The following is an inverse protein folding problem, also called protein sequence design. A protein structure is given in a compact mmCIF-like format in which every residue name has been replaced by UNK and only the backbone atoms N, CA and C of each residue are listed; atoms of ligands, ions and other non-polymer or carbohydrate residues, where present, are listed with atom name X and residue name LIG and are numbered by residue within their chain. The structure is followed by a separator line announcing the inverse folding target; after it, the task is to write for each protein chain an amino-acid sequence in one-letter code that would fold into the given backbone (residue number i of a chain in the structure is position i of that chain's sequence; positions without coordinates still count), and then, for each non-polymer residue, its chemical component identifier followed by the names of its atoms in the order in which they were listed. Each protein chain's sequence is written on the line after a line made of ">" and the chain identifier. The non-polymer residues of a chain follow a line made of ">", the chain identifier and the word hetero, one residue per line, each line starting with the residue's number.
data_IF_870182032476
#
_entry.id   IF_870182032476
#
_cell.length_a   1.000
_cell.length_b   1.000
_cell.length_c   1.000
_cell.angle_alpha   90.00
_cell.angle_beta   90.00
_cell.angle_gamma   90.00
#
_symmetry.space_group_name_H-M   'P 1'
#
loop_
_entity.id
_entity.type
_entity.pdbx_description
1 polymer ?
#
# COMPACT_ATOMS: atom_id res chain seq x y z
N UNK A 1 12.50 -2.72 28.98
CA UNK A 1 11.80 -2.91 27.93
C UNK A 1 10.69 -1.98 28.72
N UNK A 2 10.45 -0.88 27.33
CA UNK A 2 9.39 0.17 27.51
C UNK A 2 8.10 -0.29 27.91
N UNK A 3 7.25 0.21 28.71
CA UNK A 3 5.82 0.42 28.48
C UNK A 3 4.73 -0.12 27.25
N UNK A 4 5.47 1.13 25.99
CA UNK A 4 4.66 0.36 24.63
C UNK A 4 5.56 -1.20 23.88
N UNK A 5 6.50 -1.81 24.32
CA UNK A 5 6.82 -3.19 24.00
C UNK A 5 5.49 -3.78 24.54
N UNK A 6 5.14 -3.25 25.93
CA UNK A 6 4.44 -4.58 27.18
C UNK A 6 2.84 -4.23 25.98
N UNK A 7 2.78 -2.97 25.63
CA UNK A 7 1.46 -3.17 25.05
C UNK A 7 0.78 -3.65 23.78
N UNK A 8 1.99 -3.08 23.07
CA UNK A 8 2.43 -4.50 21.84
C UNK A 8 1.91 -5.63 21.69
N UNK A 9 3.08 -6.08 22.54
CA UNK A 9 2.83 -8.08 23.21
C UNK A 9 1.52 -8.44 23.84
N UNK A 10 1.25 -7.59 24.53
CA UNK A 10 -0.68 -7.66 24.92
C UNK A 10 -1.41 -7.70 23.83
N UNK A 11 -1.57 -6.80 22.80
CA UNK A 11 -2.96 -6.78 22.03
C UNK A 11 -2.40 -7.83 20.76
N UNK A 12 -0.96 -8.02 20.68
CA UNK A 12 -0.98 -9.65 19.81
C UNK A 12 -1.63 -10.89 20.48
N UNK A 13 -1.10 -10.95 21.84
CA UNK A 13 -1.47 -11.82 22.46
C UNK A 13 -2.85 -12.05 22.36
N UNK A 14 -3.64 -11.17 22.98
CA UNK A 14 -4.77 -11.02 23.67
C UNK A 14 -5.89 -10.62 22.44
N UNK A 15 -5.68 -10.76 21.31
CA UNK A 15 -6.60 -10.87 20.20
C UNK A 15 -7.03 -12.59 19.71
N UNK A 16 -8.38 -12.67 19.56
CA UNK A 16 -8.74 -13.63 19.39
C UNK A 16 -8.05 -14.15 18.39
N UNK A 17 -8.36 -16.19 17.90
CA UNK A 17 -7.43 -17.10 16.83
C UNK A 17 -7.50 -16.48 15.93
N UNK A 18 -8.57 -16.02 15.27
CA UNK A 18 -8.86 -15.36 13.85
C UNK A 18 -8.03 -14.11 13.09
N UNK A 19 -7.90 -13.51 14.26
CA UNK A 19 -7.32 -12.09 14.27
C UNK A 19 -5.54 -12.41 14.29
N UNK A 20 -5.47 -13.19 15.07
CA UNK A 20 -3.81 -13.90 15.27
C UNK A 20 -3.83 -14.71 13.48
N UNK A 21 -4.25 -15.17 13.50
CA UNK A 21 -3.70 -15.93 11.54
C UNK A 21 -4.07 -14.41 10.50
N UNK A 22 -4.73 -13.45 10.60
CA UNK A 22 -4.98 -12.58 9.65
C UNK A 22 -3.52 -11.43 9.92
N UNK A 23 -3.12 -11.72 11.21
CA UNK A 23 -1.98 -11.07 11.48
C UNK A 23 -0.83 -11.57 11.17
N UNK A 24 -0.83 -12.95 11.30
CA UNK A 24 0.60 -13.72 10.55
C UNK A 24 0.39 -14.26 9.20
N UNK A 25 -0.48 -13.72 8.76
CA UNK A 25 -0.45 -13.52 7.16
C UNK A 25 0.19 -12.24 6.67
N UNK A 26 -0.34 -11.48 7.29
CA UNK A 26 0.62 -9.81 7.09
C UNK A 26 1.31 -10.08 7.38
N UNK A 27 2.09 -10.47 8.52
CA UNK A 27 3.70 -10.47 8.79
C UNK A 27 4.66 -11.51 7.79
N UNK A 28 3.81 -12.45 7.15
CA UNK A 28 4.78 -13.67 6.28
C UNK A 28 4.76 -13.01 5.35
N UNK A 29 3.78 -12.30 4.63
CA UNK A 29 4.09 -11.33 3.10
C UNK A 29 5.68 -10.45 3.72
N UNK A 30 5.75 -9.59 5.09
CA UNK A 30 7.00 -9.09 5.08
C UNK A 30 8.13 -9.55 4.95
N UNK A 31 7.45 -11.00 5.69
CA UNK A 31 9.00 -11.73 5.77
C UNK A 31 9.61 -12.02 4.43
N UNK A 32 8.34 -12.13 3.17
CA UNK A 32 8.60 -13.12 2.07
C UNK A 32 9.16 -11.97 1.12
N UNK A 33 9.16 -10.63 1.21
CA UNK A 33 10.33 -9.29 1.03
C UNK A 33 11.87 -10.16 0.73
N UNK A 34 12.07 -10.82 1.66
CA UNK A 34 14.35 -10.92 2.24
C UNK A 34 14.29 -12.02 0.91
N UNK A 35 13.27 -13.39 1.08
CA UNK A 35 14.04 -14.27 -0.20
C UNK A 35 13.72 -13.61 -1.50
N UNK A 36 12.74 -13.00 -1.89
CA UNK A 36 12.42 -12.24 -2.76
C UNK A 36 13.69 -11.84 -3.15
N UNK A 37 14.30 -10.47 -2.73
CA UNK A 37 15.54 -10.20 -3.05
C UNK A 37 16.88 -10.95 -3.11
N UNK A 38 16.87 -12.23 -2.34
CA UNK A 38 18.44 -12.78 -2.12
C UNK A 38 18.05 -13.71 -3.28
N UNK A 39 16.74 -13.93 -3.96
CA UNK A 39 16.50 -14.78 -5.33
C UNK A 39 16.89 -13.76 -6.34
N UNK A 40 16.38 -12.07 -6.13
CA UNK A 40 16.95 -11.79 -7.29
C UNK A 40 18.42 -11.35 -7.33
N UNK A 41 18.90 -11.37 -6.07
CA UNK A 41 20.84 -10.98 -6.57
C UNK A 41 21.78 -12.26 -6.74
N UNK A 42 20.78 -13.45 -6.56
CA UNK A 42 21.14 -14.83 -7.13
C UNK A 42 21.00 -15.21 -8.02
N UNK A 43 20.62 -14.24 -8.90
CA UNK A 43 19.99 -14.07 -10.66
C UNK A 43 19.19 -15.37 -10.96
N UNK A 44 18.16 -15.50 -9.81
CA UNK A 44 17.22 -16.38 -10.58
C UNK A 44 15.28 -15.32 -10.33
N UNK A 45 15.33 -14.35 -11.30
CA UNK A 45 14.34 -13.43 -11.44
C UNK A 45 12.97 -14.39 -11.51
N UNK A 46 12.89 -16.08 -12.17
CA UNK A 46 11.62 -16.73 -12.28
C UNK A 46 11.66 -17.30 -10.59
N UNK A 47 12.28 -17.71 -9.87
CA UNK A 47 12.00 -17.86 -8.38
C UNK A 47 11.24 -16.90 -7.68
N UNK A 48 12.71 -15.80 -7.60
CA UNK A 48 11.47 -14.31 -6.82
C UNK A 48 10.51 -13.63 -7.31
N UNK A 49 9.76 -14.21 -8.52
CA UNK A 49 8.39 -13.67 -9.62
C UNK A 49 7.60 -14.69 -8.31
N UNK A 50 7.76 -16.02 -8.50
CA UNK A 50 6.90 -16.63 -7.78
C UNK A 50 7.09 -16.45 -6.26
N UNK A 51 7.64 -16.31 -5.53
CA UNK A 51 7.94 -16.09 -3.86
C UNK A 51 7.11 -14.81 -4.09
N UNK A 52 7.22 -14.15 -5.01
CA UNK A 52 6.37 -12.19 -4.78
C UNK A 52 4.92 -12.76 -5.05
N UNK A 53 4.50 -13.80 -6.23
CA UNK A 53 3.37 -13.73 -6.47
C UNK A 53 2.73 -14.53 -5.30
N UNK A 54 3.27 -15.29 -4.59
CA UNK A 54 2.68 -16.00 -2.83
C UNK A 54 2.74 -15.10 -2.41
N UNK A 55 3.56 -13.85 -2.03
CA UNK A 55 3.53 -12.59 -0.96
C UNK A 55 2.13 -11.53 -1.17
N UNK A 56 2.15 -11.38 -2.53
CA UNK A 56 1.09 -10.47 -3.03
C UNK A 56 -0.32 -11.37 -3.05
N UNK A 57 -0.46 -12.52 -3.04
CA UNK A 57 -1.48 -13.57 -3.30
C UNK A 57 -2.22 -13.27 -1.31
N UNK A 58 -1.34 -13.41 -0.31
CA UNK A 58 -1.59 -13.57 1.58
C UNK A 58 -2.45 -12.60 1.21
N UNK A 59 -2.18 -10.77 1.03
CA UNK A 59 -3.24 -10.32 0.91
C UNK A 59 -4.89 -9.87 0.60
N UNK A 60 -5.20 -11.45 -0.10
CA UNK A 60 -6.13 -11.82 -0.68
C UNK A 60 -6.80 -12.42 0.11
N UNK A 61 -6.21 -13.32 0.84
CA UNK A 61 -6.62 -14.20 1.70
C UNK A 61 -7.10 -13.79 3.80
N UNK A 62 -5.94 -12.63 3.58
CA UNK A 62 -6.47 -11.68 5.06
C UNK A 62 -7.27 -11.10 5.02
N UNK A 63 -7.76 -10.32 3.82
CA UNK A 63 -8.70 -9.73 3.54
C UNK A 63 -9.71 -10.30 3.56
N UNK A 64 -10.24 -11.86 2.96
CA UNK A 64 -11.04 -12.60 3.10
C UNK A 64 -11.38 -13.00 4.57
N UNK A 65 -9.98 -13.74 5.40
CA UNK A 65 -10.46 -14.13 6.79
C UNK A 65 -10.80 -12.84 7.85
N UNK A 66 -10.49 -11.82 7.35
CA UNK A 66 -11.02 -10.66 8.24
C UNK A 66 -11.93 -10.57 8.08
N UNK A 67 -12.82 -10.52 6.90
CA UNK A 67 -14.31 -10.34 6.59
C UNK A 67 -15.01 -11.42 6.97
N UNK A 68 -14.75 -13.20 7.28
CA UNK A 68 -15.22 -13.54 7.76
C UNK A 68 -15.33 -14.03 9.01
N UNK A 69 -14.10 -13.79 9.68
CA UNK A 69 -14.21 -13.42 11.32
C UNK A 69 -15.54 -12.10 11.80
N UNK A 70 -15.69 -11.44 11.23
CA UNK A 70 -16.68 -10.22 11.67
C UNK A 70 -15.99 -9.29 12.34
N UNK A 71 -14.41 -9.07 12.46
CA UNK A 71 -13.84 -8.65 14.23
C UNK A 71 -12.60 -8.05 12.86
N UNK A 72 -12.06 -6.47 13.37
CA UNK A 72 -11.43 -6.11 13.02
C UNK A 72 -10.44 -5.58 14.28
N UNK A 73 -9.38 -5.42 14.41
CA UNK A 73 -8.75 -4.67 15.01
C UNK A 73 -7.83 -3.28 14.69
N UNK A 74 -7.92 -2.06 15.84
CA UNK A 74 -6.97 -1.23 15.63
C UNK A 74 -5.79 -1.97 14.91
N UNK A 75 -4.90 -2.49 15.78
CA UNK A 75 -3.92 -3.28 15.29
C UNK A 75 -3.38 -3.80 14.28
N UNK A 76 -4.61 -4.76 13.86
CA UNK A 76 -4.19 -5.53 12.82
C UNK A 76 -4.19 -4.47 11.39
N UNK A 77 -5.20 -3.53 11.53
CA UNK A 77 -5.55 -2.57 10.34
C UNK A 77 -4.38 -1.76 10.49
N UNK A 78 -3.27 -1.15 11.58
CA UNK A 78 -2.17 -0.33 11.49
C UNK A 78 -0.81 -1.47 10.96
N UNK A 79 -0.57 -2.92 11.31
CA UNK A 79 0.07 -3.64 10.92
C UNK A 79 -0.15 -3.78 9.61
N UNK A 80 -1.59 -4.43 9.08
CA UNK A 80 -1.32 -3.99 7.74
C UNK A 80 -0.74 -3.59 6.71
N UNK A 81 -1.58 -1.88 7.24
CA UNK A 81 -1.34 -0.88 6.50
C UNK A 81 0.52 -0.53 6.29
N UNK A 82 1.35 -0.81 6.98
CA UNK A 82 2.69 -0.58 7.93
C UNK A 82 3.31 -1.62 6.89
N UNK A 83 2.75 -3.04 6.84
CA UNK A 83 3.14 -4.32 6.12
C UNK A 83 2.92 -3.89 4.08
N UNK A 84 2.05 -3.13 4.13
CA UNK A 84 1.87 -2.37 2.74
C UNK A 84 2.27 -2.03 2.00
N UNK A 85 2.84 -0.63 2.88
CA UNK A 85 3.31 0.80 2.94
C UNK A 85 5.14 0.12 2.52
N UNK A 86 5.72 -1.26 3.12
CA UNK A 86 6.21 -1.55 3.06
C UNK A 86 6.75 -2.54 2.10
N UNK A 87 6.23 -3.22 1.63
CA UNK A 87 6.04 -4.02 0.33
C UNK A 87 5.86 -3.53 -1.22
N UNK A 88 5.19 -2.03 -1.17
CA UNK A 88 4.65 -1.31 -1.90
C UNK A 88 5.90 -0.56 -2.34
N UNK A 89 7.36 -0.24 -1.55
CA UNK A 89 8.55 0.32 -1.69
C UNK A 89 9.39 -0.97 -1.86
N UNK A 90 8.93 -2.38 -1.91
CA UNK A 90 10.12 -3.50 -1.79
C UNK A 90 9.87 -3.33 -3.45
N UNK A 91 8.38 -3.17 -3.68
CA UNK A 91 8.40 -3.67 -5.43
C UNK A 91 9.17 -2.60 -6.18
N UNK A 92 9.26 -1.81 -6.20
CA UNK A 92 10.34 -0.60 -6.59
C UNK A 92 11.82 -1.36 -6.28
N UNK A 93 12.21 -1.96 -5.89
CA UNK A 93 13.62 -2.40 -5.42
C UNK A 93 13.46 -3.54 -6.28
N UNK A 94 12.42 -4.51 -6.07
CA UNK A 94 12.02 -5.75 -6.76
C UNK A 94 12.78 -5.43 -8.45
N UNK A 95 11.79 -4.09 -8.74
CA UNK A 95 12.05 -3.91 -10.33
C UNK A 95 13.49 -3.04 -10.88
N UNK A 96 14.45 -2.14 -9.76
CA UNK A 96 15.57 -2.31 -10.06
C UNK A 96 16.36 -3.11 -10.57
N UNK A 97 16.24 -4.17 -9.54
CA UNK A 97 17.43 -5.46 -9.41
C UNK A 97 16.48 -6.55 -10.71
N UNK A 98 15.32 -6.48 -11.57
CA UNK A 98 15.01 -7.39 -12.52
C UNK A 98 15.22 -6.97 -14.07
N UNK A 99 15.26 -5.86 -13.89
CA UNK A 99 14.87 -4.83 -14.95
C UNK A 99 16.44 -3.93 -14.84
N UNK A 100 17.36 -3.87 -15.47
CA UNK A 100 18.74 -3.30 -15.03
C UNK A 100 18.89 -2.23 -16.43
N UNK A 101 19.07 -1.02 -16.13
CA UNK A 101 18.30 0.04 -16.74
C UNK A 101 16.95 0.51 -16.65
N UNK A 102 16.27 0.26 -15.35
CA UNK A 102 15.05 0.71 -15.93
C UNK A 102 14.69 2.26 -15.05
N UNK A 103 15.60 2.48 -14.49
CA UNK A 103 15.60 3.84 -13.47
C UNK A 103 16.10 4.22 -14.71
N UNK A 104 17.13 4.53 -15.31
CA UNK A 104 17.51 5.56 -16.54
C UNK A 104 15.95 5.36 -17.79
N UNK A 105 15.47 4.65 -17.96
CA UNK A 105 14.51 4.79 -18.60
C UNK A 105 13.29 5.03 -18.65
N UNK A 106 13.08 4.89 -17.28
CA UNK A 106 11.55 5.29 -16.43
C UNK A 106 11.51 6.58 -15.18
N UNK A 107 12.89 7.18 -15.29
CA UNK A 107 13.22 8.07 -13.93
C UNK A 107 11.92 8.70 -13.64
N UNK A 108 10.84 9.09 -14.35
CA UNK A 108 9.89 10.22 -13.91
C UNK A 108 9.00 9.59 -13.60
N UNK A 109 8.18 7.63 -13.82
CA UNK A 109 7.70 6.93 -13.25
C UNK A 109 7.91 6.62 -11.71
N UNK A 110 9.48 6.23 -12.16
CA UNK A 110 9.86 6.03 -10.33
C UNK A 110 9.67 6.99 -9.42
N UNK A 111 10.08 8.29 -9.81
CA UNK A 111 10.21 9.52 -9.15
C UNK A 111 8.12 9.48 -8.44
N UNK A 112 7.24 9.78 -9.05
CA UNK A 112 6.11 9.40 -9.10
C UNK A 112 5.95 8.54 -7.97
N UNK A 113 5.94 7.41 -8.09
CA UNK A 113 5.43 6.67 -7.03
C UNK A 113 6.25 6.55 -6.22
N UNK A 114 7.41 6.69 -5.67
CA UNK A 114 8.46 6.82 -4.70
C UNK A 114 7.43 8.56 -3.86
N UNK A 115 8.22 9.10 -4.50
CA UNK A 115 8.01 10.70 -3.79
C UNK A 115 6.23 10.72 -3.61
N UNK A 116 5.61 10.89 -4.94
CA UNK A 116 4.25 10.48 -4.93
C UNK A 116 3.47 10.43 -3.59
N UNK A 117 3.26 9.49 -3.08
CA UNK A 117 3.12 9.01 -1.86
C UNK A 117 2.98 9.76 -0.71
N UNK A 118 4.85 10.07 -0.67
CA UNK A 118 5.15 10.89 0.75
C UNK A 118 5.08 12.34 0.29
N UNK A 119 4.63 12.86 -0.30
CA UNK A 119 4.61 14.10 -0.90
C UNK A 119 3.01 14.70 -0.67
N UNK A 120 2.32 14.02 -0.73
CA UNK A 120 0.91 13.26 -0.74
C UNK A 120 0.78 13.14 1.45
N UNK A 121 1.55 13.20 1.81
CA UNK A 121 1.11 12.16 3.06
C UNK A 121 2.07 13.85 3.98
N UNK A 122 3.04 14.44 3.71
CA UNK A 122 3.32 15.96 3.74
C UNK A 122 2.38 16.91 3.58
N UNK A 123 1.96 16.62 2.57
CA UNK A 123 0.63 17.43 2.12
C UNK A 123 -0.16 17.86 3.25
N UNK A 124 -0.96 16.38 3.53
CA UNK A 124 -1.83 16.12 3.94
C UNK A 124 -1.65 16.66 5.26
N UNK A 125 -0.49 16.65 5.94
CA UNK A 125 0.02 16.99 7.38
C UNK A 125 -0.19 18.67 7.48
N UNK A 126 0.98 19.33 6.26
CA UNK A 126 0.64 20.80 6.14
C UNK A 126 -0.17 21.21 6.68
N UNK A 127 -1.19 20.87 6.02
CA UNK A 127 -3.26 21.05 5.55
C UNK A 127 -4.10 21.02 6.42
N UNK A 128 -3.63 19.69 7.38
CA UNK A 128 -4.88 19.86 8.01
C UNK A 128 -3.94 19.30 9.18
N UNK A 129 -2.68 18.71 9.93
CA UNK A 129 -2.21 18.87 11.07
C UNK A 129 -2.54 17.12 11.07
N UNK A 130 -3.20 16.15 10.28
CA UNK A 130 -3.22 15.00 9.93
C UNK A 130 -2.73 14.32 9.33
N UNK A 131 -2.76 13.15 8.78
CA UNK A 131 -2.38 12.20 7.93
C UNK A 131 -3.64 11.46 7.71
N UNK A 132 -4.20 11.86 6.41
CA UNK A 132 -5.52 11.27 5.63
C UNK A 132 -5.21 10.34 4.87
N UNK A 133 -5.84 9.23 5.03
CA UNK A 133 -5.30 8.22 3.96
C UNK A 133 -7.38 7.72 3.17
N UNK A 134 -7.29 8.24 2.17
CA UNK A 134 -8.79 8.57 1.41
C UNK A 134 -8.49 7.05 1.07
N UNK A 135 -9.99 6.40 0.79
CA UNK A 135 -10.34 4.79 0.16
C UNK A 135 -10.55 5.07 -1.53
N UNK A 136 -10.27 6.18 -2.22
CA UNK A 136 -10.47 7.15 -3.68
C UNK A 136 -10.87 5.43 -4.17
N UNK A 137 -11.63 5.20 -5.25
CA UNK A 137 -11.48 4.09 -6.36
C UNK A 137 -10.22 4.51 -6.92
N UNK A 138 -9.56 5.37 -7.45
CA UNK A 138 -8.25 5.56 -8.10
C UNK A 138 -7.05 5.36 -7.31
N UNK A 139 -7.28 5.28 -5.86
CA UNK A 139 -6.25 5.41 -4.86
C UNK A 139 -5.89 3.80 -4.71
N UNK A 140 -7.45 2.83 -4.93
CA UNK A 140 -7.73 1.30 -4.80
C UNK A 140 -7.09 0.69 -6.20
N UNK A 141 -7.33 1.32 -7.39
CA UNK A 141 -7.27 1.05 -8.34
C UNK A 141 -5.29 0.91 -8.52
N UNK A 142 -4.65 2.20 -8.43
CA UNK A 142 -3.11 2.45 -8.19
C UNK A 142 -2.55 1.28 -7.51
N UNK A 143 -3.14 1.16 -6.62
CA UNK A 143 -2.57 -0.20 -5.25
C UNK A 143 -2.93 -1.46 -6.14
N UNK A 144 -3.87 -2.12 -6.59
CA UNK A 144 -3.88 -3.26 -7.26
C UNK A 144 -3.70 -3.24 -8.80
N UNK A 145 -2.67 -2.11 -9.33
CA UNK A 145 -1.72 -1.34 -9.93
C UNK A 145 -0.35 -1.80 -9.94
N UNK A 146 -0.30 -1.20 -8.86
CA UNK A 146 1.23 -1.17 -8.57
C UNK A 146 1.49 -2.71 -7.75
N UNK A 147 1.04 -3.33 -7.42
CA UNK A 147 1.25 -4.92 -6.96
C UNK A 147 0.71 -5.81 -8.03
N UNK A 148 0.30 -6.01 -9.36
CA UNK A 148 0.73 -6.36 -10.14
C UNK A 148 1.33 -6.22 -11.35
N UNK A 149 2.39 -4.87 -10.88
CA UNK A 149 3.29 -4.32 -12.14
C UNK A 149 4.25 -4.97 -12.35
N UNK A 150 4.89 -6.37 -11.21
CA UNK A 150 6.30 -6.75 -11.55
C UNK A 150 5.78 -8.29 -12.84
N UNK A 151 4.76 -8.86 -12.45
CA UNK A 151 4.03 -9.74 -12.46
C UNK A 151 4.00 -9.45 -14.15
N UNK A 152 3.09 -8.17 -14.75
CA UNK A 152 2.31 -7.75 -15.67
C UNK A 152 3.93 -7.63 -16.94
N UNK A 153 5.11 -6.88 -16.25
CA UNK A 153 5.94 -6.47 -17.02
C UNK A 153 6.71 -8.01 -17.07
N UNK A 154 6.87 -9.22 -16.37
CA UNK A 154 7.53 -10.35 -16.70
C UNK A 154 6.77 -10.96 -17.53
N UNK A 155 5.30 -11.21 -17.50
CA UNK A 155 4.43 -11.84 -18.37
C UNK A 155 4.75 -11.15 -19.94
N UNK A 156 3.96 -9.91 -19.59
CA UNK A 156 3.77 -8.97 -21.25
C UNK A 156 5.69 -8.94 -22.16
N UNK A 157 6.29 -8.83 -21.40
CA UNK A 157 8.00 -8.51 -21.36
C UNK A 157 8.02 -6.84 -21.65
N UNK A 158 6.68 -6.35 -21.37
CA UNK A 158 6.46 -4.44 -21.52
C UNK A 158 6.83 -4.01 -20.14
N UNK A 159 7.66 -2.78 -20.11
CA UNK A 159 8.00 -1.83 -19.47
C UNK A 159 6.82 -0.87 -19.34
N UNK A 160 5.79 -0.72 -20.21
CA UNK A 160 4.68 0.29 -20.50
C UNK A 160 3.80 0.67 -19.22
N UNK A 161 3.81 -1.03 -18.49
CA UNK A 161 3.26 -0.60 -17.52
C UNK A 161 3.95 0.06 -16.65
N UNK A 162 4.74 0.39 -15.96
CA UNK A 162 5.96 1.50 -15.01
C UNK A 162 4.87 2.54 -15.19
N UNK A 163 5.38 3.62 -16.28
CA UNK A 163 4.38 4.98 -16.63
C UNK A 163 3.05 4.55 -16.78
N UNK A 164 1.90 3.85 -16.97
CA UNK A 164 1.03 3.63 -16.52
C UNK A 164 0.64 3.42 -15.36
N UNK A 165 1.16 2.75 -13.96
CA UNK A 165 1.42 2.78 -12.56
C UNK A 165 1.53 3.72 -12.17
N UNK A 166 2.16 4.92 -12.07
CA UNK A 166 2.72 5.92 -12.22
C UNK A 166 1.63 7.02 -12.63
N UNK A 167 1.25 7.26 -13.59
CA UNK A 167 -0.11 7.96 -13.72
C UNK A 167 -1.05 7.90 -13.14
N UNK A 168 -1.59 6.60 -12.99
CA UNK A 168 -2.71 6.08 -12.27
C UNK A 168 -2.50 6.59 -11.15
N UNK A 169 -1.22 6.03 -10.16
CA UNK A 169 -0.95 6.59 -8.60
C UNK A 169 -0.52 8.26 -8.76
N UNK A 170 -0.03 9.09 -9.39
CA UNK A 170 -0.42 10.55 -9.65
C UNK A 170 -1.29 11.24 -9.77
N UNK A 171 -2.16 10.57 -10.48
CA UNK A 171 -3.69 11.20 -11.19
C UNK A 171 -4.21 10.79 -9.35
N UNK A 172 -4.24 9.40 -8.79
CA UNK A 172 -5.34 9.24 -7.76
C UNK A 172 -4.33 10.39 -6.77
N UNK A 173 -3.22 10.88 -6.53
CA UNK A 173 -2.21 12.01 -5.40
C UNK A 173 -2.87 13.03 -5.62
N UNK A 174 -3.13 13.44 -6.85
CA UNK A 174 -3.54 14.68 -7.10
C UNK A 174 -4.87 15.31 -6.99
N UNK A 175 -5.66 13.94 -7.25
CA UNK A 175 -7.08 13.84 -6.86
C UNK A 175 -7.42 14.39 -5.22
N UNK A 176 -7.05 12.91 -4.68
CA UNK A 176 -6.69 13.30 -2.82
C UNK A 176 -6.33 14.95 -2.68
N UNK A 177 -5.26 15.06 -3.17
CA UNK A 177 -4.92 16.80 -2.77
C UNK A 177 -5.97 17.43 -3.30
N UNK A 178 -6.88 17.53 -4.39
CA UNK A 178 -7.74 18.63 -4.53
C UNK A 178 -8.86 18.44 -3.76
N UNK A 179 -9.01 17.51 -3.05
CA UNK A 179 -10.31 16.75 -1.79
C UNK A 179 -10.00 17.73 -1.19
N UNK A 180 -9.03 17.08 -0.46
CA UNK A 180 -8.34 18.32 0.77
C UNK A 180 -8.58 19.75 1.16
N UNK A 181 -7.68 20.38 -0.22
CA UNK A 181 -8.26 21.85 -0.45
C UNK A 181 -9.29 22.25 -0.70
N UNK A 182 -10.73 21.68 -1.11
CA UNK A 182 -12.19 22.14 -1.26
C UNK A 182 -12.26 21.56 0.34
N UNK A 183 -11.84 21.17 1.33
CA UNK A 183 -11.90 21.19 2.57
C UNK A 183 -12.86 19.58 2.51
N UNK A 184 -12.46 18.68 2.03
CA UNK A 184 -13.06 17.28 2.21
C UNK A 184 -12.12 16.77 3.27
N UNK A 185 -12.63 15.90 4.28
CA UNK A 185 -12.05 14.93 5.13
C UNK A 185 -13.11 13.51 5.56
N UNK A 186 -13.89 12.98 4.51
CA UNK A 186 -14.46 12.33 4.46
C UNK A 186 -13.09 11.22 4.03
N UNK A 187 -12.83 10.15 5.13
CA UNK A 187 -11.64 8.93 4.27
C UNK A 187 -12.27 8.15 3.76
N UNK A 188 -13.83 7.70 3.29
CA UNK A 188 -14.75 6.88 2.69
C UNK A 188 -15.04 7.29 1.49
N UNK A 189 -14.94 8.61 1.22
CA UNK A 189 -15.27 9.51 -0.37
C UNK A 189 -15.29 8.56 -1.52
N UNK A 190 -16.38 8.18 -2.40
CA UNK A 190 -15.42 7.46 -3.03
C UNK A 190 -14.78 8.27 -4.37
N UNK A 191 -14.85 9.39 -4.37
CA UNK A 191 -13.80 10.33 -5.80
C UNK A 191 -13.64 11.89 -5.01
N UNK A 192 -12.25 12.30 -5.48
CA UNK A 192 -12.44 13.69 -4.93
C UNK A 192 -13.13 14.84 -5.71
N UNK A 193 -14.31 14.49 -6.40
CA UNK A 193 -15.19 15.27 -6.50
C UNK A 193 -16.47 14.99 -6.04
N UNK A 194 -16.49 14.16 -4.87
CA UNK A 194 -17.30 13.78 -4.24
C UNK A 194 -18.65 15.44 -2.83
N UNK A 195 -19.48 15.09 -2.96
CA UNK A 195 -20.15 16.14 -1.87
C UNK A 195 -19.28 15.93 -0.67
N UNK A 196 -18.94 17.20 -0.22
CA UNK A 196 -18.36 17.59 0.46
C UNK A 196 -19.58 18.70 1.69
N UNK A 197 -19.68 17.63 2.69
CA UNK A 197 -20.78 18.18 3.49
C UNK A 197 -20.62 19.68 4.45
N UNK A 198 -21.69 20.58 4.25
CA UNK A 198 -21.46 21.88 4.28
C UNK A 198 -21.70 21.58 6.00
N UNK A 199 -20.71 22.36 6.75
CA UNK A 199 -20.23 22.14 8.16
C UNK A 199 -21.64 22.91 9.06
N UNK A 200 -22.90 22.79 8.50
CA UNK A 200 -23.93 23.38 8.58
C UNK A 200 -24.81 23.02 9.33
N UNK A 201 -24.88 21.65 9.68
CA UNK A 201 -25.90 21.02 10.20
C UNK A 201 -25.15 20.18 11.55
N UNK A 202 -24.69 21.00 11.83
CA UNK A 202 -24.81 20.51 14.13
C UNK A 202 -25.09 21.44 14.27
N UNK A 203 -26.27 21.49 14.28
CA UNK A 203 -27.04 22.64 15.75
C UNK A 203 -27.02 21.77 16.62
N UNK A 204 -26.76 22.28 17.66
CA UNK A 204 -27.18 22.47 19.24
C UNK A 204 -27.36 21.30 19.85
#
# INVERSE_FOLDING_TARGET
>A
MSAFNQSLWRAVVAEGEGLKLANLVTLSRGVLIVPTFALLIAGHPLAALIVYGVAASTDLFDGWLARRSGRSSAFGAQLDAAVDNLFSVAILGFLLLAYPGVAQRHAIALIVLFVGPVAYLAASWLLKRRFLMFHFWSAKAGAVLLFCLWPLMAITGSEAWLPAAAALVGLSRLEQIVFILRGGLDLNAPHGLAPIPRALELQP
#
